data_IF_764439262263
#
_entry.id   IF_764439262263
#
_cell.length_a   1.000
_cell.length_b   1.000
_cell.length_c   1.000
_cell.angle_alpha   90.00
_cell.angle_beta   90.00
_cell.angle_gamma   90.00
#
_symmetry.space_group_name_H-M   'P 1'
#
loop_
_entity.id
_entity.type
_entity.pdbx_description
1 polymer ?
#
# COMPACT_ATOMS: atom_id res chain seq x y z
N UNK A 1 -26.34 15.39 58.32
CA UNK A 1 -26.46 17.26 58.09
C UNK A 1 -26.16 17.56 56.44
N UNK A 2 -26.58 18.53 56.08
CA UNK A 2 -27.94 18.60 55.16
C UNK A 2 -27.39 19.34 53.33
N UNK A 3 -27.88 19.67 52.63
CA UNK A 3 -27.50 19.09 51.10
C UNK A 3 -27.97 20.85 50.58
N UNK A 4 -27.06 20.66 49.28
CA UNK A 4 -27.15 20.97 47.65
C UNK A 4 -26.88 23.07 48.52
N UNK A 5 -26.28 23.53 47.10
CA UNK A 5 -26.42 23.61 45.78
C UNK A 5 -25.42 23.89 44.76
N UNK A 6 -25.01 23.76 43.22
CA UNK A 6 -25.02 24.00 42.48
C UNK A 6 -23.81 25.03 41.64
N UNK A 7 -23.27 24.89 40.77
CA UNK A 7 -22.54 25.95 38.84
C UNK A 7 -22.74 27.50 39.49
N UNK A 8 -21.83 27.66 38.16
CA UNK A 8 -22.08 28.02 37.03
C UNK A 8 -21.44 27.85 35.70
N UNK A 9 -21.35 27.16 34.87
CA UNK A 9 -20.93 27.12 33.27
C UNK A 9 -20.99 28.93 32.83
N UNK A 10 -20.01 29.26 32.35
CA UNK A 10 -20.00 30.16 30.99
C UNK A 10 -18.83 30.00 30.29
N UNK A 11 -18.74 31.17 29.11
CA UNK A 11 -19.60 30.21 27.75
C UNK A 11 -18.43 30.49 26.57
N UNK A 12 -18.55 29.90 24.95
CA UNK A 12 -18.24 30.20 23.77
C UNK A 12 -17.19 31.12 23.37
N UNK A 13 -16.38 30.18 22.33
CA UNK A 13 -16.42 30.99 21.38
C UNK A 13 -16.14 29.88 19.83
N UNK A 14 -17.61 30.10 19.11
CA UNK A 14 -17.31 29.50 17.64
C UNK A 14 -16.07 30.66 17.11
N UNK A 15 -15.18 29.50 16.44
CA UNK A 15 -15.01 30.77 14.93
C UNK A 15 -14.72 29.82 13.81
N UNK A 16 -15.62 29.58 13.30
CA UNK A 16 -15.64 28.86 11.95
C UNK A 16 -14.30 29.42 10.88
N UNK A 17 -13.53 28.72 10.66
CA UNK A 17 -12.40 29.82 9.84
C UNK A 17 -12.68 28.67 8.34
N UNK A 18 -13.76 29.27 7.84
CA UNK A 18 -13.83 28.48 6.21
C UNK A 18 -12.77 29.27 5.69
N UNK A 19 -11.94 28.88 5.33
CA UNK A 19 -10.36 29.18 4.37
C UNK A 19 -11.08 29.42 2.86
N UNK A 20 -10.97 30.82 2.86
CA UNK A 20 -11.74 30.63 0.68
C UNK A 20 -11.13 29.60 0.01
N UNK A 21 -11.86 29.51 -0.86
CA UNK A 21 -12.15 28.69 -2.27
C UNK A 21 -10.98 29.74 -2.78
N UNK A 22 -10.04 29.53 -3.06
CA UNK A 22 -9.47 30.24 -4.05
C UNK A 22 -9.60 29.61 -5.79
N UNK A 23 -10.75 30.94 -6.58
CA UNK A 23 -11.02 30.42 -7.77
C UNK A 23 -9.67 30.66 -8.52
N UNK A 24 -9.41 29.30 -8.79
CA UNK A 24 -8.11 28.91 -9.95
C UNK A 24 -8.35 29.63 -11.43
N UNK A 25 -8.41 30.58 -11.51
CA UNK A 25 -8.61 31.15 -13.49
C UNK A 25 -7.16 30.41 -13.74
N UNK A 26 -7.94 28.69 -14.25
CA UNK A 26 -6.84 27.88 -15.24
C UNK A 26 -7.21 28.81 -16.41
N UNK A 27 -6.12 28.87 -16.89
CA UNK A 27 -5.89 29.14 -18.49
C UNK A 27 -5.43 28.02 -19.28
N UNK A 28 -6.71 26.96 -19.77
CA UNK A 28 -6.42 26.25 -20.81
C UNK A 28 -5.72 26.25 -21.72
N UNK A 29 -4.06 26.11 -21.65
CA UNK A 29 -3.34 25.71 -22.61
C UNK A 29 -3.06 24.61 -22.95
N UNK A 30 -3.36 24.16 -24.58
CA UNK A 30 -2.94 22.83 -24.89
C UNK A 30 -1.80 22.75 -24.40
N UNK A 31 -2.04 21.48 -23.74
CA UNK A 31 -0.81 20.81 -22.92
C UNK A 31 -0.53 19.60 -23.88
N UNK A 32 0.72 19.55 -24.38
CA UNK A 32 1.41 18.11 -24.80
C UNK A 32 1.18 17.44 -23.93
N UNK A 33 0.92 15.53 -24.30
CA UNK A 33 0.89 15.00 -23.59
C UNK A 33 1.84 14.16 -22.64
N UNK A 34 3.25 14.74 -23.41
CA UNK A 34 4.29 14.30 -22.76
C UNK A 34 4.43 15.26 -21.15
N UNK A 35 4.30 16.51 -21.64
CA UNK A 35 4.31 17.63 -20.14
C UNK A 35 3.19 17.23 -19.45
N UNK A 36 2.19 16.56 -19.68
CA UNK A 36 1.14 15.91 -18.42
C UNK A 36 1.81 15.01 -17.77
N UNK A 37 2.24 14.02 -18.42
CA UNK A 37 3.14 13.02 -18.03
C UNK A 37 3.80 13.54 -16.72
N UNK A 38 4.84 14.47 -17.36
CA UNK A 38 6.25 14.97 -16.57
C UNK A 38 5.23 15.79 -15.18
N UNK A 39 4.29 16.31 -15.71
CA UNK A 39 3.25 16.88 -14.47
C UNK A 39 3.22 16.26 -13.14
N UNK A 40 2.29 14.38 -14.03
CA UNK A 40 1.56 13.82 -13.02
C UNK A 40 2.67 13.60 -12.29
N UNK A 41 4.00 12.82 -13.02
CA UNK A 41 5.03 12.30 -11.79
C UNK A 41 5.20 13.40 -11.03
N UNK A 42 5.43 15.26 -11.18
CA UNK A 42 6.21 15.97 -10.20
C UNK A 42 5.02 15.84 -9.27
N UNK A 43 3.67 16.24 -10.01
CA UNK A 43 2.83 16.07 -8.70
C UNK A 43 2.63 15.11 -7.91
N UNK A 44 2.76 14.13 -8.10
CA UNK A 44 2.52 13.07 -7.22
C UNK A 44 3.55 13.25 -6.02
N UNK A 45 5.22 13.75 -6.64
CA UNK A 45 6.29 13.71 -5.58
C UNK A 45 5.73 14.76 -4.62
N UNK A 46 4.93 15.77 -4.92
CA UNK A 46 4.76 17.09 -4.25
C UNK A 46 3.23 16.26 -3.01
N UNK A 47 2.74 15.87 -3.83
CA UNK A 47 0.99 15.93 -3.34
C UNK A 47 0.71 14.00 -3.09
N UNK A 48 1.39 12.95 -3.12
CA UNK A 48 1.15 11.88 -3.45
C UNK A 48 1.12 11.41 -2.05
N UNK A 49 1.96 12.18 -1.14
CA UNK A 49 2.16 11.60 0.78
C UNK A 49 2.19 12.84 1.48
N UNK A 50 1.95 13.16 2.12
CA UNK A 50 2.09 14.47 2.99
C UNK A 50 4.02 14.00 3.98
N UNK A 51 4.47 15.22 3.62
CA UNK A 51 5.66 15.53 4.36
C UNK A 51 5.92 14.73 5.39
N UNK A 52 5.38 15.03 6.47
CA UNK A 52 5.69 14.11 7.77
C UNK A 52 5.13 12.57 7.86
N UNK A 53 4.70 12.15 6.79
CA UNK A 53 4.28 11.02 6.90
C UNK A 53 5.71 10.18 5.92
N UNK A 54 6.02 11.49 4.79
CA UNK A 54 7.60 10.68 4.34
C UNK A 54 8.63 10.51 5.06
N UNK A 55 8.67 11.47 5.91
CA UNK A 55 9.73 11.33 6.90
C UNK A 55 9.75 10.00 8.55
N UNK A 56 8.20 9.70 8.29
CA UNK A 56 8.24 8.51 9.62
C UNK A 56 8.70 7.47 8.95
N UNK A 57 8.19 7.46 7.08
CA UNK A 57 8.75 6.21 6.41
C UNK A 57 9.87 6.13 6.39
N UNK A 58 10.96 7.03 5.97
CA UNK A 58 11.66 7.31 5.46
C UNK A 58 13.05 7.01 6.67
N UNK A 59 12.34 6.98 7.82
CA UNK A 59 12.82 6.91 9.74
C UNK A 59 12.47 4.94 10.14
N UNK A 60 11.74 4.64 9.45
CA UNK A 60 11.25 3.69 9.96
C UNK A 60 12.20 2.72 8.50
N UNK A 61 12.33 2.76 7.18
CA UNK A 61 13.40 2.15 6.48
C UNK A 61 14.82 2.31 7.36
N UNK A 62 15.02 3.40 7.33
CA UNK A 62 16.99 3.52 8.23
C UNK A 62 17.01 2.57 9.20
N UNK A 63 15.53 2.53 10.48
CA UNK A 63 15.69 1.65 11.05
C UNK A 63 15.80 0.28 11.15
N UNK A 64 15.19 -0.38 9.61
CA UNK A 64 15.15 -1.24 9.16
C UNK A 64 16.37 -2.03 9.05
N UNK A 65 17.01 -1.01 7.89
CA UNK A 65 18.02 -1.26 6.88
C UNK A 65 19.21 -1.54 8.22
N UNK A 66 19.45 -0.51 9.38
CA UNK A 66 20.65 -1.06 10.20
C UNK A 66 20.17 -2.13 11.15
N UNK A 67 18.90 -2.10 11.42
CA UNK A 67 18.66 -3.76 11.96
C UNK A 67 19.03 -4.99 11.11
N UNK A 68 18.68 -4.79 9.81
CA UNK A 68 19.06 -5.72 8.68
C UNK A 68 20.76 -5.76 8.46
N UNK A 69 21.11 -4.98 8.13
CA UNK A 69 22.59 -5.27 8.40
C UNK A 69 23.67 -6.04 9.32
N UNK A 70 22.85 -5.52 11.01
CA UNK A 70 23.45 -6.38 11.80
C UNK A 70 22.84 -7.60 11.88
N UNK A 71 21.88 -8.30 10.90
CA UNK A 71 21.22 -9.67 10.84
C UNK A 71 22.16 -10.25 9.89
N UNK A 72 22.64 -9.59 8.91
CA UNK A 72 23.61 -9.96 7.90
C UNK A 72 25.12 -10.15 8.51
N UNK A 73 25.16 -9.65 9.52
CA UNK A 73 26.64 -9.43 9.98
C UNK A 73 26.94 -10.79 10.99
N UNK A 74 25.79 -10.92 11.57
CA UNK A 74 25.59 -11.95 12.43
C UNK A 74 25.73 -13.63 12.12
N UNK A 75 24.76 -13.56 10.69
CA UNK A 75 24.59 -14.86 10.15
C UNK A 75 26.25 -15.06 9.13
N UNK A 76 26.87 -14.04 8.98
CA UNK A 76 28.12 -14.19 7.91
C UNK A 76 29.07 -14.51 8.95
N UNK A 77 29.29 -14.06 10.42
CA UNK A 77 29.94 -14.33 11.43
C UNK A 77 29.86 -15.92 11.84
N UNK A 78 28.97 -16.44 11.86
CA UNK A 78 27.71 -18.12 12.00
C UNK A 78 27.80 -18.02 13.84
N UNK A 79 27.08 -16.65 14.14
CA UNK A 79 27.13 -16.95 15.64
C UNK A 79 26.01 -17.71 15.87
N UNK A 80 25.32 -18.12 14.78
CA UNK A 80 23.94 -19.00 15.51
C UNK A 80 23.56 -20.11 14.15
N UNK A 81 24.40 -20.89 13.85
CA UNK A 81 24.07 -21.75 13.18
C UNK A 81 22.56 -22.50 13.34
N UNK A 82 21.60 -22.03 13.30
CA UNK A 82 20.30 -22.96 13.25
C UNK A 82 20.35 -23.74 11.64
N UNK A 83 20.65 -24.96 11.69
CA UNK A 83 20.48 -25.78 10.14
C UNK A 83 18.97 -26.02 10.58
N UNK A 84 18.67 -25.17 9.27
CA UNK A 84 16.67 -25.08 9.18
C UNK A 84 16.33 -23.57 8.70
N UNK A 85 17.05 -22.52 8.50
CA UNK A 85 17.28 -21.30 8.06
C UNK A 85 16.37 -21.73 6.26
N UNK A 86 15.42 -20.88 6.21
CA UNK A 86 14.82 -21.29 4.86
C UNK A 86 15.29 -20.50 3.53
N UNK A 87 16.39 -19.67 4.07
CA UNK A 87 16.79 -18.84 2.97
C UNK A 87 18.80 -18.83 2.68
N UNK A 88 19.49 -18.26 2.22
CA UNK A 88 20.73 -18.11 1.50
C UNK A 88 21.18 -16.84 2.07
N UNK A 89 22.63 -16.22 2.49
CA UNK A 89 23.11 -15.62 2.87
C UNK A 89 22.62 -14.52 2.07
N UNK A 90 22.83 -14.48 0.65
CA UNK A 90 22.66 -13.34 -0.46
C UNK A 90 21.36 -13.32 -0.41
N UNK A 91 20.42 -14.03 -0.77
CA UNK A 91 19.03 -13.70 0.10
C UNK A 91 18.64 -12.83 0.56
N UNK A 92 18.95 -13.22 1.78
CA UNK A 92 18.85 -12.40 3.17
C UNK A 92 19.79 -10.60 2.67
N UNK A 93 21.06 -10.94 2.41
CA UNK A 93 21.96 -9.41 1.99
C UNK A 93 20.51 -8.45 1.32
N UNK A 94 19.77 -8.80 0.06
CA UNK A 94 18.88 -8.54 -1.12
C UNK A 94 17.65 -8.15 -0.31
N UNK A 95 17.48 -8.91 0.76
CA UNK A 95 15.92 -8.74 1.25
C UNK A 95 15.49 -7.57 1.46
N UNK A 96 16.26 -6.67 1.88
CA UNK A 96 15.73 -4.62 2.01
C UNK A 96 16.24 -4.42 0.40
N UNK A 97 16.40 -4.60 -0.35
CA UNK A 97 16.50 -3.88 -1.67
C UNK A 97 15.12 -3.32 -2.44
N UNK A 98 15.52 -2.00 -3.26
CA UNK A 98 14.24 -1.59 -4.21
C UNK A 98 13.56 -2.45 -4.37
N UNK A 99 14.27 -4.07 -5.34
CA UNK A 99 13.40 -5.07 -5.82
C UNK A 99 13.06 -6.27 -4.68
N UNK A 100 12.00 -6.19 -4.16
CA UNK A 100 11.82 -7.70 -2.84
C UNK A 100 11.97 -8.42 -3.98
N UNK A 101 12.42 -9.24 -3.04
CA UNK A 101 12.83 -10.99 -2.83
C UNK A 101 11.82 -11.35 -2.51
N UNK A 102 12.13 -13.16 -2.87
CA UNK A 102 11.21 -13.88 -2.26
C UNK A 102 11.44 -14.31 -0.64
N UNK A 103 12.22 -13.60 0.31
CA UNK A 103 12.47 -13.60 1.71
C UNK A 103 11.91 -12.33 2.20
N UNK A 104 11.82 -11.34 1.23
CA UNK A 104 11.62 -9.55 1.51
C UNK A 104 10.33 -9.65 2.56
N UNK A 105 9.44 -10.31 2.50
CA UNK A 105 8.48 -10.29 3.24
C UNK A 105 8.39 -10.83 4.77
N UNK A 106 8.96 -12.08 4.79
CA UNK A 106 9.66 -13.06 5.99
C UNK A 106 10.36 -11.99 6.58
N UNK A 107 11.72 -10.99 5.76
CA UNK A 107 12.35 -10.60 7.03
C UNK A 107 11.42 -9.41 7.53
N UNK A 108 11.08 -8.90 6.59
CA UNK A 108 9.99 -7.53 7.17
C UNK A 108 9.42 -8.39 8.31
N UNK A 109 8.53 -8.84 8.19
CA UNK A 109 7.49 -9.62 9.30
C UNK A 109 8.75 -10.00 10.92
N UNK A 110 9.84 -10.23 10.19
CA UNK A 110 10.60 -10.76 11.84
C UNK A 110 11.13 -9.48 12.01
N UNK A 111 11.55 -7.95 11.53
CA UNK A 111 11.43 -6.84 11.74
C UNK A 111 10.18 -6.32 12.53
N UNK A 112 9.20 -6.18 11.94
CA UNK A 112 8.01 -5.76 12.57
C UNK A 112 7.97 -6.49 13.55
N UNK A 113 8.25 -7.83 13.52
CA UNK A 113 8.04 -8.70 15.57
C UNK A 113 9.28 -8.15 15.98
N UNK A 114 10.60 -8.09 16.15
CA UNK A 114 11.34 -7.31 16.91
C UNK A 114 11.15 -5.84 17.36
N UNK A 115 10.71 -5.34 16.30
CA UNK A 115 9.67 -3.57 16.90
C UNK A 115 8.72 -4.06 18.02
N UNK A 116 7.95 -4.63 17.85
CA UNK A 116 6.70 -4.90 18.12
C UNK A 116 6.76 -5.84 19.45
N UNK A 117 7.69 -6.67 19.89
CA UNK A 117 7.86 -7.63 20.57
C UNK A 117 9.08 -7.42 21.48
N UNK A 118 10.37 -6.91 20.80
CA UNK A 118 11.60 -6.77 21.82
C UNK A 118 11.46 -5.50 21.97
N UNK A 119 11.12 -4.32 21.22
CA UNK A 119 11.22 -2.64 21.73
C UNK A 119 9.83 -2.20 22.24
N UNK A 120 8.74 -3.17 22.39
CA UNK A 120 7.18 -2.98 22.94
C UNK A 120 6.96 -1.81 22.27
N UNK A 121 7.26 -1.36 20.68
CA UNK A 121 6.28 -0.56 19.99
C UNK A 121 4.65 -1.23 19.88
N UNK A 122 3.98 -0.16 19.83
CA UNK A 122 2.32 -0.48 19.59
C UNK A 122 2.22 -1.21 18.29
N UNK A 123 0.43 -1.20 18.17
CA UNK A 123 0.17 -1.79 16.76
C UNK A 123 0.31 -1.00 15.61
N UNK A 124 0.22 0.77 15.68
CA UNK A 124 0.34 1.78 14.94
C UNK A 124 1.59 1.81 14.43
N UNK A 125 2.72 1.58 15.04
CA UNK A 125 4.09 1.49 14.75
C UNK A 125 4.42 0.20 13.47
N UNK A 126 3.63 -0.75 13.72
CA UNK A 126 3.70 -1.88 12.95
C UNK A 126 2.97 -1.84 11.53
N UNK A 127 1.78 -1.01 11.56
CA UNK A 127 1.53 -0.94 10.62
C UNK A 127 1.44 0.35 9.43
N UNK A 128 2.38 1.04 10.03
CA UNK A 128 3.53 2.82 9.69
C UNK A 128 5.05 1.83 9.03
N UNK A 129 5.17 0.79 9.70
CA UNK A 129 6.56 0.27 9.18
C UNK A 129 6.60 -0.46 7.55
N UNK A 130 4.95 -1.55 7.67
CA UNK A 130 4.84 -2.25 6.83
C UNK A 130 4.13 -1.26 5.56
N UNK A 131 3.27 -0.68 5.57
CA UNK A 131 2.75 0.99 4.83
C UNK A 131 4.57 1.20 4.47
N UNK A 132 5.00 1.88 5.08
CA UNK A 132 6.60 2.92 4.60
C UNK A 132 7.36 1.56 3.70
N UNK A 133 7.04 0.51 3.91
CA UNK A 133 8.30 -0.52 3.02
C UNK A 133 7.24 -0.50 1.95
N UNK A 134 6.09 -1.25 2.09
CA UNK A 134 4.92 -1.44 0.74
C UNK A 134 5.44 0.13 0.01
N UNK A 135 5.34 1.19 0.26
CA UNK A 135 5.34 2.81 -0.33
C UNK A 135 7.12 2.87 -1.04
N UNK A 136 7.78 2.53 -0.26
CA UNK A 136 8.80 2.37 -0.58
C UNK A 136 9.29 1.49 -1.86
N UNK A 137 8.57 -0.01 -1.74
CA UNK A 137 9.11 -0.63 -3.39
C UNK A 137 8.55 -0.22 -4.32
N UNK A 138 6.92 0.28 -3.76
CA UNK A 138 5.80 0.72 -5.00
C UNK A 138 6.34 1.54 -5.82
N UNK A 139 7.77 2.71 -5.39
CA UNK A 139 8.60 2.92 -6.05
C UNK A 139 9.79 2.57 -7.04
N UNK A 140 9.42 1.22 -7.24
CA UNK A 140 9.85 0.35 -8.53
C UNK A 140 9.22 -0.15 -9.42
N UNK A 141 9.56 0.61 -10.61
CA UNK A 141 8.07 0.47 -11.83
C UNK A 141 8.07 -1.03 -11.98
N UNK A 142 9.10 -1.60 -11.47
CA UNK A 142 8.73 -3.50 -11.37
C UNK A 142 7.55 -4.03 -10.48
N UNK A 143 7.62 -3.04 -9.70
CA UNK A 143 6.68 -3.57 -8.58
C UNK A 143 5.08 -2.94 -8.92
N UNK A 144 4.84 -1.73 -9.55
CA UNK A 144 3.69 -0.79 -10.18
C UNK A 144 2.71 -1.53 -11.28
N UNK A 145 2.73 -2.87 -11.69
CA UNK A 145 1.93 -4.03 -12.19
C UNK A 145 2.25 -2.65 -13.61
N UNK A 146 1.83 -3.22 -15.09
CA UNK A 146 1.47 -2.25 -15.98
C UNK A 146 -0.34 -2.11 -16.24
N UNK A 147 -0.50 -1.30 -16.44
CA UNK A 147 -2.13 -0.99 -16.59
C UNK A 147 -2.67 -1.94 -17.73
N UNK A 148 -2.61 -3.15 -18.11
CA UNK A 148 -3.15 -3.52 -18.90
C UNK A 148 -4.67 -3.67 -19.08
N UNK A 149 -5.68 -3.50 -20.07
CA UNK A 149 -6.81 -3.07 -20.83
C UNK A 149 -7.15 -5.01 -20.30
N UNK A 150 -8.47 -5.19 -19.73
CA UNK A 150 -8.92 -6.67 -19.49
C UNK A 150 -9.29 -6.32 -20.93
N UNK A 151 -9.02 -7.58 -21.66
CA UNK A 151 -9.71 -7.89 -23.06
C UNK A 151 -10.69 -8.89 -22.38
N UNK A 152 -10.66 -9.23 -21.48
CA UNK A 152 -11.79 -9.94 -21.19
C UNK A 152 -13.00 -10.07 -20.81
N UNK A 153 -14.23 -9.62 -21.72
CA UNK A 153 -15.75 -9.26 -21.38
C UNK A 153 -16.35 -9.24 -22.63
N UNK A 154 -15.77 -9.16 -23.51
CA UNK A 154 -16.50 -9.98 -24.64
C UNK A 154 -17.19 -11.21 -25.74
N UNK A 155 -16.77 -12.43 -25.25
CA UNK A 155 -17.09 -13.70 -25.53
C UNK A 155 -18.22 -14.36 -25.00
N UNK A 156 -19.02 -13.91 -24.07
CA UNK A 156 -20.08 -14.10 -23.23
C UNK A 156 -21.92 -13.93 -23.56
N UNK A 157 -21.38 -13.37 -24.98
CA UNK A 157 -22.80 -12.57 -25.55
C UNK A 157 -23.39 -13.56 -26.77
N UNK A 158 -22.49 -14.45 -27.34
CA UNK A 158 -23.08 -15.04 -28.77
C UNK A 158 -22.96 -16.74 -28.22
N UNK A 159 -23.14 -17.03 -27.59
CA UNK A 159 -23.92 -18.52 -27.69
C UNK A 159 -25.80 -18.73 -27.10
N UNK A 160 -26.37 -18.30 -27.38
CA UNK A 160 -27.44 -18.15 -27.51
C UNK A 160 -27.96 -19.51 -27.78
N UNK A 161 -27.44 -20.33 -27.92
CA UNK A 161 -28.32 -21.87 -28.37
C UNK A 161 -29.83 -22.25 -27.80
N UNK A 162 -30.88 -21.48 -29.32
CA UNK A 162 -32.12 -21.93 -28.68
C UNK A 162 -32.08 -23.35 -28.71
N UNK A 163 -32.90 -24.18 -27.57
CA UNK A 163 -33.08 -25.70 -27.77
C UNK A 163 -35.01 -25.20 -28.83
N UNK A 164 -34.24 -26.53 -29.72
CA UNK A 164 -35.36 -26.28 -30.80
C UNK A 164 -36.68 -27.46 -30.23
N UNK A 165 -37.55 -26.64 -30.44
CA UNK A 165 -39.12 -27.48 -30.01
C UNK A 165 -39.38 -28.78 -30.25
N UNK A 166 -39.49 -29.68 -29.14
CA UNK A 166 -40.34 -31.11 -29.46
C UNK A 166 -41.93 -30.69 -29.43
N UNK A 167 -42.79 -31.66 -30.01
CA UNK A 167 -44.03 -31.84 -30.52
C UNK A 167 -44.75 -30.67 -31.55
N UNK A 168 -45.70 -31.34 -32.58
CA UNK A 168 -46.51 -31.90 -33.02
C UNK A 168 -46.60 -32.72 -34.60
N UNK A 169 -46.82 -33.58 -35.62
CA UNK A 169 -48.58 -33.77 -35.14
C UNK A 169 -48.82 -35.34 -36.10
N UNK A 170 -49.71 -36.01 -35.99
CA UNK A 170 -50.09 -36.91 -36.81
C UNK A 170 -50.58 -36.89 -37.96
N UNK A 171 -50.75 -38.46 -38.52
CA UNK A 171 -51.39 -38.91 -39.21
C UNK A 171 -50.44 -39.96 -41.14
N UNK A 172 -50.25 -41.32 -41.02
CA UNK A 172 -52.18 -41.77 -41.09
C UNK A 172 -52.40 -41.75 -42.86
N UNK A 173 -52.46 -43.41 -43.05
CA UNK A 173 -52.39 -44.16 -44.28
C UNK A 173 -52.23 -43.94 -45.54
N UNK A 174 -51.55 -44.96 -46.08
CA UNK A 174 -52.74 -46.00 -46.67
C UNK A 174 -51.13 -47.38 -47.17
#
# INVERSE_FOLDING_TARGET
MPRVPKAPKSPSAKKGGRKQVRNAKTKETVTTIVNLLQLKDNCLLQYGLAKSTIEKYTLQLSQGEEWHKNQVKLEGEGVDQCQGRPWTLDQLRMAFDLTPNEISAQVLSLFIAHMCFNIDLGKSTAEQIHAGFKWWWSQNSKCRGTWAWNEEREMDRESGDRPGSDENDQGGQE
#
